data_IF_663377942707
#
_entry.id   IF_663377942707
#
_cell.length_a   1.000
_cell.length_b   1.000
_cell.length_c   1.000
_cell.angle_alpha   90.00
_cell.angle_beta   90.00
_cell.angle_gamma   90.00
#
_symmetry.space_group_name_H-M   'P 1'
#
loop_
_entity.id
_entity.type
_entity.pdbx_description
1 polymer ?
#
# COMPACT_ATOMS: atom_id res chain seq x y z
N UNK A 1 -5.01 -9.59 -28.57
CA UNK A 1 -4.62 -8.50 -27.49
C UNK A 1 -5.48 -9.03 -26.63
N UNK A 2 -4.67 -9.91 -25.26
CA UNK A 2 -5.87 -10.09 -24.25
C UNK A 2 -6.63 -9.17 -23.29
N UNK A 3 -7.95 -9.25 -23.57
CA UNK A 3 -8.49 -8.52 -22.36
C UNK A 3 -8.31 -8.81 -21.41
N UNK A 4 -7.33 -7.26 -20.80
CA UNK A 4 -6.84 -7.49 -19.41
C UNK A 4 -8.26 -6.94 -17.94
N UNK A 5 -8.39 -7.81 -17.88
CA UNK A 5 -9.49 -8.25 -17.03
C UNK A 5 -9.52 -6.62 -15.92
N UNK A 6 -9.68 -5.13 -16.02
CA UNK A 6 -9.46 -4.06 -14.99
C UNK A 6 -9.99 -4.47 -13.90
N UNK A 7 -9.38 -5.08 -13.09
CA UNK A 7 -9.96 -5.81 -11.73
C UNK A 7 -9.31 -4.95 -11.01
N UNK A 8 -10.11 -3.92 -10.12
CA UNK A 8 -9.84 -2.56 -9.02
C UNK A 8 -8.40 -3.47 -8.52
N UNK A 9 -8.70 -4.39 -7.73
CA UNK A 9 -7.40 -4.63 -6.75
C UNK A 9 -6.04 -5.05 -7.20
N UNK A 10 -6.51 -5.36 -8.60
CA UNK A 10 -5.19 -5.93 -9.48
C UNK A 10 -4.30 -4.63 -9.48
N UNK A 11 -4.65 -3.51 -9.89
CA UNK A 11 -4.48 -2.04 -10.30
C UNK A 11 -3.75 -1.33 -9.00
N UNK A 12 -4.56 -1.67 -8.14
CA UNK A 12 -4.27 -1.50 -6.88
C UNK A 12 -2.84 -1.67 -6.41
N UNK A 13 -3.31 -3.08 -6.29
CA UNK A 13 -2.01 -4.09 -6.14
C UNK A 13 -0.30 -3.59 -7.13
N UNK A 14 -0.64 -3.07 -7.90
CA UNK A 14 0.42 -2.80 -8.89
C UNK A 14 0.93 -1.16 -8.26
N UNK A 15 0.19 -0.25 -8.19
CA UNK A 15 -0.01 0.66 -7.43
C UNK A 15 0.91 0.59 -6.09
N UNK A 16 0.39 -0.26 -5.38
CA UNK A 16 1.08 -0.49 -3.67
C UNK A 16 2.05 -0.76 -4.16
N UNK A 17 2.81 -2.16 -4.86
CA UNK A 17 4.06 -2.53 -4.85
C UNK A 17 5.12 -1.45 -5.38
N UNK A 18 4.78 -0.06 -6.34
CA UNK A 18 5.89 1.01 -6.87
C UNK A 18 5.63 1.77 -5.53
N UNK A 19 4.42 1.84 -4.22
CA UNK A 19 4.65 2.32 -2.98
C UNK A 19 5.71 1.99 -2.22
N UNK A 20 5.51 0.79 -2.10
CA UNK A 20 6.71 -0.20 -1.29
C UNK A 20 8.04 -0.09 -1.57
N UNK A 21 8.82 -0.02 -3.10
CA UNK A 21 9.47 0.16 -3.17
C UNK A 21 10.24 1.55 -3.02
N UNK A 22 9.52 2.54 -3.20
CA UNK A 22 9.78 3.75 -2.67
C UNK A 22 9.93 4.20 -1.09
N UNK A 23 9.27 3.54 -0.37
CA UNK A 23 9.15 3.38 1.13
C UNK A 23 10.65 2.31 1.53
N UNK A 24 11.01 1.63 0.83
CA UNK A 24 12.16 0.81 1.00
C UNK A 24 13.30 1.98 0.80
N UNK A 25 12.82 2.43 -0.47
CA UNK A 25 14.24 3.62 -1.01
C UNK A 25 14.37 4.90 0.27
N UNK A 26 13.21 5.34 0.69
CA UNK A 26 13.72 6.48 1.69
C UNK A 26 13.99 6.01 2.81
N UNK A 27 13.62 4.87 3.14
CA UNK A 27 14.84 3.64 4.37
C UNK A 27 15.63 3.70 4.31
N UNK A 28 16.36 3.54 2.75
CA UNK A 28 17.59 2.93 3.05
C UNK A 28 18.42 4.66 3.06
N UNK A 29 17.68 5.68 2.37
CA UNK A 29 18.32 7.30 2.37
C UNK A 29 18.43 7.29 4.18
N UNK A 30 17.88 7.51 4.72
CA UNK A 30 17.51 7.87 6.34
C UNK A 30 18.88 6.30 6.80
N UNK A 31 18.63 5.31 6.50
CA UNK A 31 19.94 4.20 7.23
C UNK A 31 21.12 5.04 6.87
N UNK A 32 21.49 5.26 5.98
CA UNK A 32 22.49 6.14 5.23
C UNK A 32 22.66 7.55 5.79
N UNK A 33 22.09 7.93 5.62
CA UNK A 33 21.75 9.24 6.49
C UNK A 33 21.22 9.87 7.68
N UNK A 34 20.95 9.35 8.60
CA UNK A 34 19.92 9.75 9.80
C UNK A 34 19.42 10.85 10.33
N UNK A 35 20.75 11.87 10.30
CA UNK A 35 20.26 13.59 10.24
C UNK A 35 19.42 14.10 9.06
N UNK A 36 19.56 13.61 8.21
CA UNK A 36 18.90 14.57 7.42
C UNK A 36 17.48 14.94 6.90
N UNK A 37 17.25 15.46 7.77
CA UNK A 37 15.56 16.07 8.18
C UNK A 37 14.83 15.79 6.80
N UNK A 38 15.08 16.05 5.12
CA UNK A 38 14.38 15.73 4.32
C UNK A 38 14.37 14.35 3.96
N UNK A 39 15.48 13.59 4.11
CA UNK A 39 14.99 12.07 4.23
C UNK A 39 14.03 11.64 4.97
N UNK A 40 14.16 11.74 6.32
CA UNK A 40 12.96 11.80 7.21
C UNK A 40 11.60 12.01 6.93
N UNK A 41 11.12 13.37 6.31
CA UNK A 41 10.28 13.40 5.38
C UNK A 41 10.07 12.64 4.48
N UNK A 42 10.58 12.74 3.61
CA UNK A 42 10.42 11.61 2.83
C UNK A 42 9.81 10.03 2.97
N UNK A 43 10.51 9.50 4.23
CA UNK A 43 10.43 8.21 4.86
C UNK A 43 9.17 8.10 5.29
N UNK A 44 8.56 9.03 6.34
CA UNK A 44 7.21 9.39 6.68
C UNK A 44 6.08 9.53 5.94
N UNK A 45 6.20 10.69 4.57
CA UNK A 45 5.34 10.31 3.52
C UNK A 45 5.22 9.49 2.99
N UNK A 46 6.26 9.12 2.24
CA UNK A 46 6.25 7.15 1.78
C UNK A 46 5.49 6.02 2.77
N UNK A 47 5.92 5.58 3.91
CA UNK A 47 5.10 5.11 4.94
C UNK A 47 3.72 5.54 4.82
N UNK A 48 3.14 7.31 4.65
CA UNK A 48 2.01 7.44 4.88
C UNK A 48 0.95 6.89 3.48
N UNK A 49 1.72 7.11 2.16
CA UNK A 49 0.89 6.56 1.20
C UNK A 49 0.93 5.06 0.66
N UNK A 50 2.01 4.60 1.59
CA UNK A 50 2.03 2.63 1.06
C UNK A 50 1.11 2.40 2.14
N UNK A 51 0.85 2.84 3.46
CA UNK A 51 0.20 2.44 4.29
C UNK A 51 -1.25 2.57 4.08
N UNK A 52 -1.91 3.82 2.75
CA UNK A 52 -3.09 3.96 3.01
C UNK A 52 -3.33 3.12 1.50
N UNK A 53 -2.63 2.85 0.42
CA UNK A 53 -2.86 2.08 -0.61
C UNK A 53 -2.70 0.48 -0.37
N UNK A 54 -1.94 0.02 0.57
CA UNK A 54 -2.09 -1.16 1.20
C UNK A 54 -2.97 -1.48 1.91
N UNK A 55 -4.13 -0.93 2.64
CA UNK A 55 -5.22 -1.39 3.27
C UNK A 55 -6.45 -1.28 1.87
N UNK A 56 -6.21 -0.15 1.33
CA UNK A 56 -7.26 -0.20 0.25
C UNK A 56 -7.16 -1.16 -0.60
N UNK A 57 -6.26 -2.21 -0.86
CA UNK A 57 -5.63 -3.08 -2.00
C UNK A 57 -6.66 -4.54 -1.15
N UNK A 58 -6.48 -4.75 0.23
CA UNK A 58 -7.21 -5.33 1.14
C UNK A 58 -8.84 -5.52 1.02
N UNK A 59 -8.85 -3.82 0.96
CA UNK A 59 -10.67 -4.03 1.12
C UNK A 59 -10.73 -3.91 -0.25
N UNK A 60 -10.13 -3.61 -1.48
CA UNK A 60 -11.00 -4.17 -2.84
C UNK A 60 -10.59 -5.27 -3.08
N UNK A 61 -9.88 -6.13 -1.94
CA UNK A 61 -9.77 -7.95 -2.80
C UNK A 61 -10.54 -8.63 -1.79
N UNK A 62 -11.06 -7.84 -0.72
CA UNK A 62 -12.25 -8.41 0.20
C UNK A 62 -13.96 -8.10 -0.78
N UNK A 63 -13.98 -6.98 -1.54
CA UNK A 63 -15.28 -6.68 -1.73
C UNK A 63 -15.03 -7.02 -3.20
N UNK A 64 -14.11 -8.04 -4.05
CA UNK A 64 -13.94 -9.00 -5.07
C UNK A 64 -14.43 -10.17 -4.40
N UNK A 65 -14.35 -10.56 -3.29
CA UNK A 65 -14.34 -11.69 -2.67
C UNK A 65 -16.31 -11.79 -2.34
N UNK A 66 -17.02 -10.28 -2.16
CA UNK A 66 -18.17 -10.50 -1.40
C UNK A 66 -17.99 -9.57 0.09
N UNK A 67 -16.70 -9.53 0.94
CA UNK A 67 -16.95 -8.94 1.55
C UNK A 67 -16.73 -7.62 1.89
N UNK A 68 -17.28 -6.80 2.29
CA UNK A 68 -17.51 -4.90 2.45
C UNK A 68 -16.86 -4.89 3.89
N UNK A 69 -15.39 -3.82 3.27
CA UNK A 69 -14.76 -3.19 4.82
C UNK A 69 -14.46 -2.04 4.51
N UNK A 70 -14.69 -0.79 5.27
CA UNK A 70 -15.35 0.72 5.33
C UNK A 70 -14.02 1.34 5.92
N UNK A 71 -13.45 0.67 7.04
CA UNK A 71 -12.03 1.36 7.33
C UNK A 71 -10.75 0.82 7.33
N UNK A 72 -9.51 0.80 7.65
CA UNK A 72 -8.57 0.66 7.34
C UNK A 72 -8.48 -0.45 8.63
N UNK A 73 -8.94 -0.84 9.69
CA UNK A 73 -8.81 -1.63 10.73
C UNK A 73 -9.26 -2.80 10.49
N UNK A 74 -10.93 -2.47 9.69
CA UNK A 74 -11.51 -3.74 9.09
C UNK A 74 -11.18 -4.30 8.28
N UNK A 75 -10.72 -3.67 7.37
CA UNK A 75 -9.85 -4.11 6.32
C UNK A 75 -8.83 -5.28 6.40
N UNK A 76 -8.04 -4.46 7.57
CA UNK A 76 -6.71 -5.38 7.84
C UNK A 76 -7.23 -6.72 8.72
N UNK A 77 -7.96 -6.10 9.42
CA UNK A 77 -9.04 -7.75 10.45
C UNK A 77 -9.23 -9.01 9.89
N UNK A 78 -10.47 -7.96 8.65
CA UNK A 78 -11.05 -9.22 7.60
C UNK A 78 -10.02 -10.16 7.02
N UNK A 79 -8.77 -9.34 6.29
CA UNK A 79 -8.04 -9.55 5.05
C UNK A 79 -7.21 -10.49 5.70
N UNK A 80 -7.17 -11.02 7.34
CA UNK A 80 -6.31 -11.85 7.56
C UNK A 80 -7.28 -12.96 8.63
N UNK A 81 -8.42 -12.79 8.63
CA UNK A 81 -9.55 -14.26 9.01
C UNK A 81 -9.77 -14.50 8.14
N UNK A 82 -10.04 -13.83 6.47
CA UNK A 82 -10.32 -14.89 5.23
C UNK A 82 -9.32 -15.25 5.29
#
# INVERSE_FOLDING_TARGET
>A
MSQSTNIRWQQRFANYTKALMRLNQAKLAVDNEPDNQLYQMALIQTFEFTFELGWKVVKDYLKYNGVEAWLPREAIKEGFAA
#
